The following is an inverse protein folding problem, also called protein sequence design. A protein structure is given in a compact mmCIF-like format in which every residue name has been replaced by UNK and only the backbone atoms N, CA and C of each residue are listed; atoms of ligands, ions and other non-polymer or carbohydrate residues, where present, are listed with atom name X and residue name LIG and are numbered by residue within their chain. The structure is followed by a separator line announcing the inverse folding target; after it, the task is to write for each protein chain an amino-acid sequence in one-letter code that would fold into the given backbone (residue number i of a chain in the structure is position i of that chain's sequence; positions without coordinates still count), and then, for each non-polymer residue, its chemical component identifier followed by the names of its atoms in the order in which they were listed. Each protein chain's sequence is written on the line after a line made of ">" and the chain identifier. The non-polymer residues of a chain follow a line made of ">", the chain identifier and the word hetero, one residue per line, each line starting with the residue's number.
data_IF_787868572181
#
_entry.id   IF_787868572181
#
_cell.length_a   1.000
_cell.length_b   1.000
_cell.length_c   1.000
_cell.angle_alpha   90.00
_cell.angle_beta   90.00
_cell.angle_gamma   90.00
#
_symmetry.space_group_name_H-M   'P 1'
#
loop_
_entity.id
_entity.type
_entity.pdbx_description
1 polymer ?
#
# COMPACT_ATOMS: atom_id res chain seq x y z
N UNK A 1 30.71 -14.64 -0.32
CA UNK A 1 31.25 -16.13 0.32
C UNK A 1 31.85 -15.48 2.26
N UNK A 2 32.15 -16.63 2.84
CA UNK A 2 32.56 -16.68 3.86
C UNK A 2 34.06 -17.24 3.64
N UNK A 3 35.12 -16.02 3.89
CA UNK A 3 36.68 -16.53 3.88
C UNK A 3 37.00 -16.96 5.10
N UNK A 4 36.50 -17.23 5.94
CA UNK A 4 37.57 -18.29 7.57
C UNK A 4 36.81 -17.50 8.14
N UNK A 5 36.91 -18.13 9.78
CA UNK A 5 36.24 -18.62 10.95
C UNK A 5 36.30 -16.57 11.38
N UNK A 6 36.70 -16.04 11.13
CA UNK A 6 36.79 -14.39 11.64
C UNK A 6 35.61 -13.56 10.40
N UNK A 7 35.22 -13.87 9.55
CA UNK A 7 34.57 -13.14 8.84
C UNK A 7 33.08 -13.09 9.55
N UNK A 8 32.59 -11.71 9.21
CA UNK A 8 31.10 -11.20 9.88
C UNK A 8 30.42 -11.31 9.07
N UNK A 9 29.58 -12.51 8.79
CA UNK A 9 27.93 -12.58 8.19
C UNK A 9 27.23 -11.62 8.25
N UNK A 10 26.67 -11.05 7.59
CA UNK A 10 25.53 -9.98 7.58
C UNK A 10 24.55 -10.56 7.96
N UNK A 11 23.41 -10.27 8.49
CA UNK A 11 22.06 -10.68 9.45
C UNK A 11 21.51 -11.32 7.99
N UNK A 12 20.56 -12.40 7.76
CA UNK A 12 19.93 -13.19 6.60
C UNK A 12 19.33 -11.85 5.68
N UNK A 13 18.35 -11.42 6.19
CA UNK A 13 17.72 -10.22 5.84
C UNK A 13 18.28 -9.07 4.94
N UNK A 14 19.49 -8.81 5.72
CA UNK A 14 20.39 -7.78 5.29
C UNK A 14 20.85 -8.29 4.08
N UNK A 15 21.64 -9.73 3.78
CA UNK A 15 22.32 -10.48 2.87
C UNK A 15 20.67 -10.42 1.73
N UNK A 16 19.87 -10.67 1.81
CA UNK A 16 18.43 -10.64 1.06
C UNK A 16 18.12 -9.22 0.44
N UNK A 17 19.06 -8.24 1.27
CA UNK A 17 18.58 -6.92 0.72
C UNK A 17 16.92 -6.64 0.70
N UNK A 18 16.27 -7.31 1.98
CA UNK A 18 15.03 -7.20 2.19
C UNK A 18 14.31 -6.23 3.36
N UNK A 19 15.76 -5.96 3.93
CA UNK A 19 15.60 -5.21 5.10
C UNK A 19 16.26 -3.93 5.47
N UNK A 20 16.06 -2.77 6.01
CA UNK A 20 17.19 -1.89 6.35
C UNK A 20 16.64 -2.14 8.04
N UNK A 21 17.67 -2.66 9.08
CA UNK A 21 17.94 -3.14 10.21
C UNK A 21 17.85 -1.40 11.10
N UNK A 22 18.71 -0.72 10.44
CA UNK A 22 18.78 1.02 10.95
C UNK A 22 17.18 1.89 11.02
N UNK A 23 16.45 1.64 10.04
CA UNK A 23 15.30 1.98 9.63
C UNK A 23 14.23 1.57 10.64
N UNK A 24 13.93 -0.10 10.59
CA UNK A 24 13.48 -0.81 11.49
C UNK A 24 13.19 -0.55 12.87
N UNK A 25 14.44 -0.66 13.30
CA UNK A 25 14.60 -0.09 14.57
C UNK A 25 14.00 1.26 14.88
N UNK A 26 14.56 2.34 14.30
CA UNK A 26 13.80 3.80 14.65
C UNK A 26 12.17 3.76 14.69
N UNK A 27 11.96 2.47 13.59
CA UNK A 27 9.98 2.38 13.72
C UNK A 27 9.53 1.75 14.65
N UNK A 28 10.03 0.71 15.29
CA UNK A 28 10.03 0.04 16.72
C UNK A 28 9.64 0.77 17.46
N UNK A 29 10.62 1.97 17.75
CA UNK A 29 10.64 2.83 19.22
C UNK A 29 9.70 3.40 19.50
N UNK A 30 8.28 3.43 17.71
CA UNK A 30 7.67 4.11 18.30
C UNK A 30 6.03 3.03 19.57
N UNK A 31 6.95 2.10 19.51
CA UNK A 31 6.03 1.22 20.15
C UNK A 31 4.36 0.60 19.60
N UNK A 32 4.09 1.62 18.34
CA UNK A 32 2.68 1.27 17.19
C UNK A 32 3.05 0.44 16.86
N UNK A 33 1.70 -0.56 16.12
CA UNK A 33 1.79 -1.39 14.74
C UNK A 33 2.35 -0.65 13.67
N UNK A 34 3.26 -1.41 12.66
CA UNK A 34 3.68 -1.01 11.67
C UNK A 34 2.45 -1.15 10.17
N UNK A 35 2.35 -0.18 9.45
CA UNK A 35 1.61 -0.25 8.19
C UNK A 35 2.80 -0.57 6.97
N UNK A 36 3.02 -1.59 6.68
CA UNK A 36 3.74 -2.07 5.68
C UNK A 36 3.51 -2.32 4.30
N UNK A 37 3.71 -0.79 3.74
CA UNK A 37 3.34 -0.80 2.48
C UNK A 37 4.95 -1.41 1.58
N UNK A 38 3.91 -2.13 0.36
CA UNK A 38 4.81 -2.75 -0.25
C UNK A 38 4.33 -3.32 -1.83
N UNK A 39 5.38 -2.88 -3.00
CA UNK A 39 4.87 -2.63 -4.27
C UNK A 39 5.62 -4.12 -4.91
N UNK A 40 5.26 -4.51 -5.88
CA UNK A 40 5.44 -5.07 -6.88
C UNK A 40 5.46 -4.71 -8.41
N UNK A 41 5.74 -5.05 -9.24
CA UNK A 41 5.70 -4.87 -10.73
C UNK A 41 3.92 -4.66 -11.12
N UNK A 42 3.16 -5.35 -10.20
CA UNK A 42 1.75 -5.28 -10.67
C UNK A 42 0.61 -5.46 -9.58
N UNK A 43 1.01 -5.20 -8.60
CA UNK A 43 0.48 -5.13 -7.05
C UNK A 43 1.09 -4.19 -6.14
N UNK A 44 -0.37 -3.87 -5.02
CA UNK A 44 0.45 -3.30 -3.94
C UNK A 44 0.18 -4.22 -3.09
N UNK A 45 1.02 -4.16 -2.00
CA UNK A 45 0.14 -4.49 -0.35
C UNK A 45 0.17 -3.70 0.44
N UNK A 46 -0.79 -3.75 1.47
CA UNK A 46 -0.58 -3.37 2.59
C UNK A 46 -0.77 -4.27 4.05
N UNK A 47 -0.30 -4.39 5.11
CA UNK A 47 -0.24 -5.11 5.90
C UNK A 47 0.14 -4.04 7.02
N UNK A 48 -0.65 -4.52 8.48
CA UNK A 48 -0.60 -3.91 9.50
C UNK A 48 0.25 -4.79 10.39
N UNK A 49 1.21 -4.84 11.03
CA UNK A 49 1.98 -5.76 11.68
C UNK A 49 2.71 -5.60 12.84
N UNK A 50 2.28 -6.32 13.74
CA UNK A 50 2.90 -5.65 14.87
C UNK A 50 4.61 -6.99 15.13
N UNK A 51 4.86 -6.69 16.59
CA UNK A 51 6.45 -7.69 16.93
C UNK A 51 5.41 -8.74 18.05
N UNK A 52 5.99 -10.06 17.76
CA UNK A 52 5.74 -10.87 18.64
C UNK A 52 7.03 -11.50 19.25
N UNK A 53 6.97 -12.58 20.05
CA UNK A 53 8.25 -12.78 20.60
C UNK A 53 8.87 -13.72 19.98
N UNK A 54 8.64 -14.33 18.69
CA UNK A 54 9.41 -15.56 17.40
C UNK A 54 9.35 -14.25 16.19
N UNK A 55 8.87 -14.02 16.14
CA UNK A 55 9.03 -13.05 14.70
C UNK A 55 8.06 -11.61 14.65
N UNK A 56 7.39 -11.14 13.91
CA UNK A 56 6.46 -10.21 13.46
C UNK A 56 4.87 -10.85 12.69
N UNK A 57 4.44 -10.48 14.03
CA UNK A 57 2.62 -11.07 13.37
C UNK A 57 1.68 -9.68 12.76
N UNK A 58 1.38 -10.61 11.47
CA UNK A 58 0.31 -9.44 10.85
C UNK A 58 -1.50 -9.63 11.40
N UNK A 59 -1.77 -8.73 11.93
CA UNK A 59 -3.26 -8.82 12.18
C UNK A 59 -4.10 -8.15 11.55
N UNK A 60 -3.98 -7.52 10.34
CA UNK A 60 -4.67 -7.24 9.29
C UNK A 60 -3.65 -7.17 7.55
N UNK A 61 -4.76 -7.18 6.85
CA UNK A 61 -3.85 -7.14 5.47
C UNK A 61 -4.97 -7.08 4.41
N UNK A 62 -4.34 -6.51 3.26
CA UNK A 62 -5.01 -6.51 1.98
C UNK A 62 -3.78 -6.33 0.78
N UNK A 63 -4.04 -7.16 0.24
CA UNK A 63 -3.54 -6.91 -1.49
C UNK A 63 -4.30 -6.44 -2.78
N UNK A 64 -3.58 -5.59 -3.28
CA UNK A 64 -4.35 -5.10 -4.84
C UNK A 64 -5.45 -6.21 -5.49
N UNK A 65 -4.97 -7.20 -4.96
CA UNK A 65 -5.58 -8.50 -5.91
C UNK A 65 -7.39 -8.72 -5.47
N UNK A 66 -7.42 -8.69 -4.15
CA UNK A 66 -7.98 -8.74 -3.20
C UNK A 66 -9.26 -7.66 -3.38
N UNK A 67 -9.12 -6.82 -4.14
CA UNK A 67 -10.27 -5.79 -4.79
C UNK A 67 -11.09 -6.21 -5.67
N UNK A 68 -10.48 -7.37 -6.27
CA UNK A 68 -11.53 -8.00 -7.12
C UNK A 68 -13.25 -8.43 -6.93
N UNK A 69 -12.68 -8.84 -5.48
CA UNK A 69 -13.56 -9.40 -4.60
C UNK A 69 -14.93 -8.46 -4.68
N UNK A 70 -14.74 -6.91 -4.87
CA UNK A 70 -15.36 -5.93 -4.47
C UNK A 70 -15.85 -5.05 -6.09
N UNK A 71 -15.89 -5.94 -6.97
CA UNK A 71 -15.82 -4.92 -7.95
C UNK A 71 -14.60 -4.42 -8.71
N UNK A 72 -13.65 -4.41 -8.36
CA UNK A 72 -12.09 -4.31 -9.36
C UNK A 72 -12.14 -4.64 -10.66
N UNK A 73 -12.51 -4.35 -11.80
CA UNK A 73 -11.94 -4.70 -12.96
C UNK A 73 -11.06 -4.11 -13.81
N UNK A 74 -10.12 -3.09 -13.16
CA UNK A 74 -8.94 -2.45 -13.84
C UNK A 74 -7.51 -2.93 -12.93
N UNK A 75 -6.36 -2.45 -13.76
CA UNK A 75 -5.15 -3.03 -13.24
C UNK A 75 -5.19 -2.52 -12.04
N UNK A 76 -4.05 -3.64 -11.04
CA UNK A 76 -3.73 -3.38 -9.84
C UNK A 76 -2.42 -2.61 -9.52
N UNK A 77 -1.94 -2.21 -10.39
CA UNK A 77 -0.28 -1.97 -10.36
C UNK A 77 -0.31 -0.39 -10.37
N UNK A 78 -1.27 0.26 -10.38
CA UNK A 78 -1.30 1.65 -10.28
C UNK A 78 -1.78 2.53 -9.38
N UNK A 79 -1.72 4.01 -8.92
CA UNK A 79 -2.07 4.81 -7.72
C UNK A 79 -3.39 4.21 -7.31
N UNK A 80 -4.44 4.77 -8.12
CA UNK A 80 -5.80 4.03 -7.78
C UNK A 80 -5.66 2.83 -6.87
N UNK A 81 -5.54 1.80 -7.28
CA UNK A 81 -5.35 0.32 -6.50
C UNK A 81 -4.15 0.53 -5.85
N UNK A 82 -3.66 0.99 -5.46
CA UNK A 82 -2.39 1.31 -4.36
C UNK A 82 -3.16 2.07 -3.08
N UNK A 83 -4.25 3.32 -3.09
CA UNK A 83 -4.62 3.53 -2.36
C UNK A 83 -6.06 3.08 -2.00
N UNK A 84 -6.47 2.16 -2.84
CA UNK A 84 -7.84 1.26 -2.15
C UNK A 84 -7.23 -0.21 -1.84
N UNK A 85 -5.90 -0.79 -1.91
CA UNK A 85 -5.42 -1.86 -1.03
C UNK A 85 -5.11 -0.93 0.25
N UNK A 86 -4.65 0.39 0.77
CA UNK A 86 -4.32 0.41 1.90
C UNK A 86 -5.98 1.29 2.85
N UNK A 87 -6.74 1.09 2.31
CA UNK A 87 -8.22 1.59 2.39
C UNK A 87 -8.41 0.08 2.97
N UNK A 88 -8.35 -0.99 1.96
CA UNK A 88 -9.48 -1.94 2.90
C UNK A 88 -8.22 -2.57 3.41
N UNK A 89 -7.05 -2.36 3.78
CA UNK A 89 -6.02 -3.20 4.97
C UNK A 89 -6.48 -2.13 6.38
N UNK A 90 -6.65 -1.12 6.22
CA UNK A 90 -7.02 -0.03 7.24
C UNK A 90 -8.61 -0.44 7.74
N UNK A 91 -9.41 -0.84 6.79
CA UNK A 91 -11.01 -1.08 7.32
C UNK A 91 -10.26 -2.26 7.99
N UNK A 92 -9.94 -2.91 7.56
CA UNK A 92 -9.59 -4.46 8.56
C UNK A 92 -9.04 -4.58 9.61
N UNK A 93 -7.57 -3.60 9.56
CA UNK A 93 -7.10 -3.25 11.00
C UNK A 93 -8.33 -2.63 11.84
N UNK A 94 -9.18 -1.66 11.46
CA UNK A 94 -10.05 -0.68 12.56
C UNK A 94 -10.75 -2.42 12.91
N UNK A 95 -11.69 -3.28 11.99
CA UNK A 95 -12.14 -4.65 12.27
C UNK A 95 -12.02 -5.03 13.59
N UNK A 96 -10.34 -5.44 13.32
CA UNK A 96 -9.03 -6.38 14.13
C UNK A 96 -8.70 -5.39 15.53
N UNK A 97 -9.34 -3.88 15.76
CA UNK A 97 -9.39 -3.56 16.80
C UNK A 97 -8.05 -2.34 16.96
N UNK A 98 -7.65 -2.43 15.81
CA UNK A 98 -6.08 -1.36 15.65
C UNK A 98 -6.54 -0.23 15.59
N UNK A 99 -6.40 1.10 16.16
CA UNK A 99 -6.45 2.87 16.24
C UNK A 99 -5.04 3.14 15.68
N UNK A 100 -4.20 2.93 15.61
CA UNK A 100 -3.00 3.42 15.64
C UNK A 100 -1.91 2.79 14.37
N UNK A 101 -0.81 3.54 13.53
CA UNK A 101 -0.08 2.67 12.94
C UNK A 101 1.06 4.00 12.60
N UNK A 102 2.18 3.35 12.32
CA UNK A 102 3.63 3.72 11.62
C UNK A 102 3.42 2.96 10.45
N UNK A 103 4.05 4.46 9.25
CA UNK A 103 4.65 3.68 7.80
C UNK A 103 5.37 2.89 7.69
N UNK A 104 5.67 2.13 7.09
CA UNK A 104 7.11 1.33 7.03
C UNK A 104 7.15 0.98 5.97
N UNK A 105 8.00 2.17 4.61
CA UNK A 105 7.61 1.79 3.22
C UNK A 105 9.12 0.81 2.74
N UNK A 106 9.74 0.38 4.22
CA UNK A 106 11.15 -0.59 3.41
C UNK A 106 11.86 -0.10 2.93
N UNK A 107 12.16 -0.16 1.65
CA UNK A 107 13.41 -0.07 0.87
C UNK A 107 13.17 0.85 -0.51
N UNK A 108 11.75 0.77 -0.34
CA UNK A 108 11.11 2.17 -1.23
C UNK A 108 11.81 3.66 -0.97
N UNK A 109 12.01 4.47 -1.93
CA UNK A 109 12.30 5.70 -1.96
C UNK A 109 11.11 6.72 -1.38
N UNK A 110 11.07 7.64 -0.29
CA UNK A 110 10.17 8.27 0.00
C UNK A 110 10.02 9.40 -1.04
N UNK A 111 9.38 9.19 -2.29
CA UNK A 111 9.31 10.37 -3.08
C UNK A 111 7.73 10.80 -3.57
N UNK A 112 6.96 11.92 -3.04
CA UNK A 112 5.73 12.64 -2.78
C UNK A 112 5.23 12.24 -3.97
N UNK A 113 4.12 12.16 -3.85
CA UNK A 113 2.94 11.46 -4.78
C UNK A 113 2.97 9.91 -4.97
N UNK A 114 3.72 9.14 -4.64
CA UNK A 114 4.53 7.88 -5.05
C UNK A 114 3.14 6.58 -4.14
N UNK A 115 2.81 5.60 -4.77
CA UNK A 115 1.93 4.85 -4.36
C UNK A 115 2.54 4.18 -2.62
N UNK A 116 3.42 4.49 -2.26
CA UNK A 116 3.05 4.11 -1.05
C UNK A 116 2.70 4.99 0.07
N UNK A 117 2.61 6.46 -0.49
CA UNK A 117 1.63 7.27 -0.03
C UNK A 117 0.86 7.68 -0.08
N UNK A 118 0.04 6.97 -1.33
CA UNK A 118 -1.49 6.42 -1.12
C UNK A 118 -1.70 5.25 -0.33
N UNK A 119 -0.70 4.27 -0.35
CA UNK A 119 -1.40 3.00 0.11
C UNK A 119 -1.17 3.49 1.98
N UNK A 120 -1.00 4.77 2.59
CA UNK A 120 -0.96 5.43 3.61
C UNK A 120 -2.15 6.23 3.64
N UNK A 121 -2.45 6.98 2.80
CA UNK A 121 -3.90 7.65 2.33
C UNK A 121 -5.23 7.37 2.43
N UNK A 122 -5.15 6.09 2.03
CA UNK A 122 -6.31 5.25 2.06
C UNK A 122 -5.94 4.46 3.31
N UNK A 123 -5.58 4.20 4.30
CA UNK A 123 -5.30 3.64 5.21
C UNK A 123 -5.65 4.38 6.26
N UNK A 124 -5.62 6.10 6.26
CA UNK A 124 -5.45 6.61 7.10
C UNK A 124 -7.60 7.60 6.88
N UNK A 125 -7.86 7.44 5.45
CA UNK A 125 -9.25 7.26 4.99
C UNK A 125 -10.08 6.23 6.09
N UNK A 126 -9.61 5.69 6.12
CA UNK A 126 -9.91 4.11 6.83
C UNK A 126 -10.13 4.52 8.47
N UNK A 127 -9.76 5.12 9.05
CA UNK A 127 -9.91 5.61 10.37
C UNK A 127 -7.96 5.48 11.15
N UNK A 128 -7.96 4.54 10.49
CA UNK A 128 -5.99 4.75 11.46
C UNK A 128 -5.66 5.84 11.51
N UNK A 129 -4.94 6.13 12.38
CA UNK A 129 -4.02 7.61 13.25
C UNK A 129 -2.94 6.65 12.85
N UNK A 130 -2.20 7.54 11.71
CA UNK A 130 -0.79 7.38 11.13
C UNK A 130 -0.34 8.52 10.97
N UNK A 131 0.91 8.74 11.88
CA UNK A 131 1.79 10.10 11.65
C UNK A 131 2.06 10.70 9.82
N UNK A 132 1.28 11.22 9.57
CA UNK A 132 1.48 11.86 8.06
C UNK A 132 1.84 13.09 7.41
N UNK A 133 2.28 13.53 6.69
CA UNK A 133 2.45 14.96 5.87
C UNK A 133 1.96 15.34 4.77
N UNK A 134 0.51 15.92 4.68
CA UNK A 134 -0.07 15.85 3.51
C UNK A 134 0.88 16.67 2.34
N UNK A 135 2.16 17.17 2.60
CA UNK A 135 2.65 17.63 1.34
C UNK A 135 3.40 16.71 0.47
N UNK A 136 3.04 15.76 1.05
CA UNK A 136 3.80 14.52 0.92
C UNK A 136 3.02 13.76 -0.35
N UNK A 137 1.68 13.43 -0.04
CA UNK A 137 0.75 13.12 -0.87
C UNK A 137 0.67 13.16 -2.34
N UNK A 138 0.24 12.78 -2.88
CA UNK A 138 -0.53 12.82 -4.09
C UNK A 138 -1.84 14.30 -4.46
N UNK A 139 -1.88 14.82 -4.81
CA UNK A 139 -3.13 15.73 -5.50
C UNK A 139 -4.38 14.44 -5.99
N UNK A 140 -5.07 14.68 -5.48
CA UNK A 140 -6.34 13.91 -5.25
C UNK A 140 -7.03 13.18 -6.65
N UNK A 141 -6.76 14.00 -7.86
CA UNK A 141 -6.74 13.60 -9.25
C UNK A 141 -6.14 12.87 -10.08
N UNK A 142 -4.72 13.02 -9.25
CA UNK A 142 -3.67 11.65 -9.25
C UNK A 142 -4.14 10.38 -8.95
N UNK A 143 -4.66 10.56 -7.56
CA UNK A 143 -4.95 9.55 -6.15
C UNK A 143 -6.23 8.27 -7.22
N UNK A 144 -7.30 9.41 -7.78
CA UNK A 144 -8.34 9.03 -8.92
C UNK A 144 -7.93 8.20 -9.82
N UNK A 145 -6.85 8.56 -10.44
CA UNK A 145 -6.36 8.23 -11.39
C UNK A 145 -6.62 8.92 -13.17
N UNK A 146 -6.96 10.06 -12.66
CA UNK A 146 -7.07 11.08 -13.65
C UNK A 146 -6.23 11.35 -15.05
N UNK A 147 -4.94 11.58 -14.38
CA UNK A 147 -3.93 11.35 -14.92
C UNK A 147 -3.53 10.37 -15.72
N UNK A 148 -3.89 9.23 -15.51
CA UNK A 148 -4.21 7.83 -16.46
C UNK A 148 -5.27 7.84 -17.43
N UNK A 149 -6.27 8.21 -17.49
CA UNK A 149 -7.71 8.72 -17.98
C UNK A 149 -7.35 9.64 -19.07
N UNK A 150 -6.44 10.81 -18.90
CA UNK A 150 -6.04 11.88 -19.52
C UNK A 150 -4.48 11.15 -20.48
N UNK A 151 -4.02 10.64 -20.10
CA UNK A 151 -2.66 9.71 -20.71
C UNK A 151 -3.59 8.76 -21.67
N UNK A 152 -4.41 8.27 -21.98
CA UNK A 152 -5.34 7.17 -22.38
C UNK A 152 -6.19 7.96 -23.80
N UNK A 153 -6.96 8.77 -23.15
CA UNK A 153 -7.49 9.71 -24.10
C UNK A 153 -6.28 10.55 -25.43
N UNK A 154 -5.09 10.81 -25.08
CA UNK A 154 -4.40 11.22 -25.93
C UNK A 154 -3.65 10.12 -26.55
N UNK A 155 -3.71 8.89 -26.71
CA UNK A 155 -3.31 8.41 -27.24
C UNK A 155 -4.28 7.71 -28.66
N UNK A 156 -3.11 7.35 -29.87
CA UNK A 156 -4.50 7.00 -30.84
C UNK A 156 -5.06 5.29 -30.60
N UNK A 157 -4.30 4.69 -29.67
CA UNK A 157 -4.69 3.01 -29.45
C UNK A 157 -4.52 3.03 -27.72
N UNK A 158 -5.88 1.95 -27.77
CA UNK A 158 -6.03 1.90 -26.60
C UNK A 158 -4.89 1.92 -25.38
N UNK A 159 -4.94 2.24 -24.21
CA UNK A 159 -3.99 1.96 -23.18
C UNK A 159 -3.45 0.59 -22.66
N UNK A 160 -4.88 0.17 -22.11
CA UNK A 160 -4.83 -1.34 -21.97
C UNK A 160 -5.36 -2.37 -22.84
N UNK A 161 -4.67 -3.09 -22.93
CA UNK A 161 -4.68 -4.60 -23.89
C UNK A 161 -5.98 -5.32 -23.26
N UNK A 162 -6.75 -5.39 -22.17
CA UNK A 162 -8.15 -6.07 -21.67
C UNK A 162 -9.13 -5.14 -21.96
N UNK A 163 -10.40 -5.39 -21.74
CA UNK A 163 -11.69 -5.30 -21.71
C UNK A 163 -12.24 -3.98 -21.04
N UNK A 164 -10.94 -3.74 -20.00
CA UNK A 164 -11.32 -2.34 -19.12
C UNK A 164 -11.00 -0.93 -19.80
N UNK A 165 -11.43 -0.21 -19.95
CA UNK A 165 -11.50 1.37 -20.59
C UNK A 165 -10.93 1.80 -19.47
N UNK A 166 -9.46 2.83 -20.08
CA UNK A 166 -8.76 3.61 -18.79
C UNK A 166 -9.03 5.03 -18.66
N UNK A 167 -10.29 5.31 -19.61
CA UNK A 167 -10.80 6.93 -19.35
C UNK A 167 -11.65 6.76 -18.30
N UNK A 168 -12.44 5.79 -17.92
CA UNK A 168 -13.19 5.25 -16.80
C UNK A 168 -12.85 4.77 -15.90
N UNK A 169 -11.16 4.91 -15.30
CA UNK A 169 -10.97 4.51 -14.46
C UNK A 169 -11.36 5.28 -12.95
N UNK A 170 -11.33 6.75 -13.21
CA UNK A 170 -11.72 7.63 -12.19
C UNK A 170 -12.83 7.43 -11.57
N UNK A 171 -13.71 7.11 -12.47
CA UNK A 171 -15.11 6.98 -12.35
C UNK A 171 -15.15 5.39 -11.03
N UNK A 172 -14.60 4.48 -12.02
CA UNK A 172 -14.55 3.16 -11.62
C UNK A 172 -13.97 2.77 -10.12
N UNK A 173 -12.95 3.72 -9.74
CA UNK A 173 -11.79 4.27 -8.46
C UNK A 173 -13.01 4.57 -7.07
N UNK A 174 -14.05 5.73 -8.13
CA UNK A 174 -14.64 6.55 -6.80
C UNK A 174 -16.04 5.54 -6.28
N UNK A 175 -16.38 4.42 -7.32
CA UNK A 175 -17.86 3.44 -7.34
C UNK A 175 -16.96 2.76 -5.93
N UNK A 176 -15.93 2.53 -6.32
CA UNK A 176 -15.07 1.19 -5.08
C UNK A 176 -15.00 1.42 -4.24
N UNK A 177 -14.53 3.11 -3.89
CA UNK A 177 -14.05 3.44 -2.56
C UNK A 177 -15.29 4.25 -1.79
N UNK A 178 -16.28 4.24 -2.57
CA UNK A 178 -17.55 4.60 -1.83
C UNK A 178 -18.11 3.06 -0.96
N UNK A 179 -18.38 2.19 -1.90
CA UNK A 179 -18.56 0.81 -1.94
C UNK A 179 -17.71 0.28 -0.70
N UNK A 180 -16.25 0.49 -0.54
CA UNK A 180 -15.57 -0.08 0.68
C UNK A 180 -16.11 1.16 1.95
N UNK A 181 -16.52 1.62 2.13
CA UNK A 181 -16.82 2.65 2.91
C UNK A 181 -17.96 2.66 3.56
N UNK A 182 -19.30 2.88 2.75
CA UNK A 182 -20.37 2.89 3.06
C UNK A 182 -21.55 1.38 3.11
N UNK A 183 -20.79 0.26 2.22
CA UNK A 183 -21.14 -0.53 2.49
C UNK A 183 -20.85 -1.54 3.21
N UNK A 184 -22.28 -2.55 3.66
CA UNK A 184 -22.11 -3.78 4.86
C UNK A 184 -21.55 -4.74 3.63
N UNK A 185 -19.90 -4.57 3.96
CA UNK A 185 -19.22 -5.56 3.39
C UNK A 185 -18.18 -6.56 4.45
N UNK A 186 -18.18 -7.80 3.87
CA UNK A 186 -17.21 -8.54 4.36
C UNK A 186 -16.14 -8.60 4.64
N UNK A 187 -15.56 -7.77 5.75
CA UNK A 187 -13.77 -7.56 5.38
C UNK A 187 -12.82 -8.73 5.95
#
# INVERSE_FOLDING_TARGET
>A
MATGPRYKVPMRRRRESRTDYHQRLRLLKSGKPRLVARLSNSQARAQLVTTGPDGDETVAAAQSNDLAEYGWEAPTGNLPAAYLTGLLAGLRAIDAGFEEAVLDIGLNTPTPGSKVFAIQEGAIDAGLEIPHNDDVLADWERTSGEHIAEYAEGLDEDLYSGDFDATELPAHFTELREQLLEGDIEL
#
